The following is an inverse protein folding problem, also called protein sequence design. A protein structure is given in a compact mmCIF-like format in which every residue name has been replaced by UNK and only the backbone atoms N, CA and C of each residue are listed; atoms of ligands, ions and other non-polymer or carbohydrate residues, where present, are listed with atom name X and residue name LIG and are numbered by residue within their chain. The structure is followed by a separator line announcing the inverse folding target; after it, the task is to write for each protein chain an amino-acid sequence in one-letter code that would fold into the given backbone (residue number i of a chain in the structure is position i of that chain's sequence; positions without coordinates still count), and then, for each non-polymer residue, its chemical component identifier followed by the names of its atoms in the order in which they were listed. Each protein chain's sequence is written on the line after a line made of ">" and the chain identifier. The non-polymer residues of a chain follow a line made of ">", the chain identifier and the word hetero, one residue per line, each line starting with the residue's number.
data_IF_162545231514
#
_entry.id   IF_162545231514
#
_cell.length_a   1.000
_cell.length_b   1.000
_cell.length_c   1.000
_cell.angle_alpha   90.00
_cell.angle_beta   90.00
_cell.angle_gamma   90.00
#
_symmetry.space_group_name_H-M   'P 1'
#
loop_
_entity.id
_entity.type
_entity.pdbx_description
1 polymer ?
#
# COMPACT_ATOMS: atom_id res chain seq x y z
N UNK A 1 -6.80 -8.15 -16.19
CA UNK A 1 -6.14 -7.15 -15.36
C UNK A 1 -6.39 -7.99 -13.81
N UNK A 2 -5.45 -8.34 -13.78
CA UNK A 2 -4.48 -9.03 -12.34
C UNK A 2 -3.73 -8.09 -11.75
N UNK A 3 -4.52 -8.14 -10.59
CA UNK A 3 -3.74 -6.85 -9.43
C UNK A 3 -2.51 -7.41 -9.31
N UNK A 4 -1.50 -8.62 -9.63
CA UNK A 4 -0.41 -8.77 -9.48
C UNK A 4 0.09 -8.77 -11.18
N UNK A 5 0.10 -8.10 -11.66
CA UNK A 5 1.04 -8.12 -13.17
C UNK A 5 1.86 -7.43 -12.63
N UNK A 6 2.92 -7.85 -12.91
CA UNK A 6 4.31 -7.10 -12.71
C UNK A 6 5.06 -6.25 -14.13
N UNK A 7 3.88 -6.23 -14.96
CA UNK A 7 4.45 -5.58 -16.42
C UNK A 7 4.31 -4.01 -15.73
N UNK A 8 3.20 -3.85 -15.29
CA UNK A 8 2.85 -2.20 -15.32
C UNK A 8 3.63 -1.52 -14.02
N UNK A 9 4.43 -0.87 -13.79
CA UNK A 9 5.19 0.28 -13.10
C UNK A 9 3.97 1.00 -12.00
N UNK A 10 3.07 0.93 -12.11
CA UNK A 10 2.22 1.50 -10.92
C UNK A 10 2.14 1.07 -10.04
N UNK A 11 1.76 1.88 -9.14
CA UNK A 11 1.86 0.88 -7.35
C UNK A 11 0.56 0.39 -7.54
N UNK A 12 0.22 -0.16 -6.56
CA UNK A 12 -1.00 -1.05 -5.72
C UNK A 12 -1.02 -0.10 -4.60
N UNK A 13 -2.39 0.60 -3.91
CA UNK A 13 -2.61 1.51 -3.14
C UNK A 13 -2.97 1.02 -2.07
N UNK A 14 -2.29 1.04 -0.67
CA UNK A 14 -3.30 0.52 0.39
C UNK A 14 -3.86 1.08 1.29
N UNK A 15 -5.27 1.34 1.03
CA UNK A 15 -6.24 2.03 2.55
C UNK A 15 -5.85 1.48 3.78
N UNK A 16 -5.29 1.86 4.91
CA UNK A 16 -5.34 1.19 6.04
C UNK A 16 -4.33 0.33 6.07
N UNK A 17 -3.38 0.52 6.25
CA UNK A 17 -1.99 -0.48 5.34
C UNK A 17 -1.35 -0.52 6.55
N UNK A 18 -1.26 -0.09 8.14
CA UNK A 18 -1.15 0.20 9.28
C UNK A 18 -1.81 -1.63 10.24
N UNK A 19 -3.36 -2.01 9.39
CA UNK A 19 -3.52 -2.97 10.07
C UNK A 19 -2.58 -3.99 9.75
N UNK A 20 -3.12 -5.00 10.78
CA UNK A 20 -1.84 -6.42 10.96
C UNK A 20 -2.23 -7.46 9.26
N UNK A 21 -3.04 -7.41 8.89
CA UNK A 21 -3.37 -7.96 7.80
C UNK A 21 -2.92 -7.33 6.20
N UNK A 22 -3.37 -6.18 6.69
CA UNK A 22 -3.11 -5.26 5.47
C UNK A 22 -1.33 -5.03 4.80
N UNK A 23 -0.56 -4.88 6.29
CA UNK A 23 0.90 -4.78 6.21
C UNK A 23 1.39 -5.82 5.92
N UNK A 24 1.33 -7.17 6.56
CA UNK A 24 1.91 -8.60 5.73
C UNK A 24 1.72 -8.55 4.37
N UNK A 25 0.65 -8.28 3.79
CA UNK A 25 0.17 -8.10 2.69
C UNK A 25 0.89 -7.31 2.12
N UNK A 26 1.04 -6.09 2.10
CA UNK A 26 1.56 -4.59 1.20
C UNK A 26 3.21 -5.33 1.59
N UNK A 27 3.90 -5.55 2.59
CA UNK A 27 4.90 -6.09 2.54
C UNK A 27 5.34 -7.32 1.61
N UNK A 28 4.72 -8.27 1.52
CA UNK A 28 4.45 -9.60 0.57
C UNK A 28 4.70 -9.00 -1.00
N UNK A 29 4.04 -8.02 -1.35
CA UNK A 29 3.80 -7.48 -2.78
C UNK A 29 5.12 -6.56 -2.61
N UNK A 30 5.71 -6.01 -2.37
CA UNK A 30 7.14 -5.31 -2.34
C UNK A 30 7.65 -6.41 -2.39
N UNK A 31 7.90 -7.61 -1.67
CA UNK A 31 9.23 -8.31 -1.67
C UNK A 31 8.97 -9.24 -3.04
N UNK A 32 8.03 -9.56 -3.75
CA UNK A 32 7.71 -10.09 -5.02
C UNK A 32 7.84 -8.76 -6.47
N UNK A 33 8.53 -7.76 -5.82
CA UNK A 33 9.10 -6.86 -6.90
C UNK A 33 8.25 -5.57 -6.99
N UNK A 34 6.92 -5.80 -6.68
CA UNK A 34 5.75 -4.71 -6.81
C UNK A 34 6.05 -3.21 -6.23
N UNK A 35 5.79 -2.16 -7.02
CA UNK A 35 5.41 -0.88 -6.04
C UNK A 35 4.18 -0.87 -5.17
N UNK A 36 4.65 -0.04 -4.48
CA UNK A 36 2.78 -0.14 -3.02
C UNK A 36 3.09 1.42 -2.44
N UNK A 37 1.95 2.05 -2.46
CA UNK A 37 1.97 2.73 -1.34
C UNK A 37 0.54 2.40 -0.32
N UNK A 38 0.79 3.20 0.72
CA UNK A 38 -0.46 2.96 1.16
C UNK A 38 -0.69 4.31 2.62
N UNK A 39 -2.06 4.40 2.74
CA UNK A 39 -2.20 5.22 3.91
C UNK A 39 -3.04 4.56 5.14
N UNK A 40 -3.16 5.42 6.25
CA UNK A 40 -3.46 5.19 7.59
C UNK A 40 -3.93 6.18 8.31
N UNK A 41 -5.14 5.87 9.32
CA UNK A 41 -5.39 7.01 9.94
C UNK A 41 -4.28 7.77 10.97
N UNK A 42 -3.03 6.97 11.28
CA UNK A 42 -2.27 7.38 11.90
C UNK A 42 -0.85 6.35 11.17
N UNK A 43 0.37 7.27 10.93
CA UNK A 43 1.73 6.90 10.04
C UNK A 43 1.96 5.56 11.11
N UNK A 44 1.71 5.58 12.33
CA UNK A 44 2.08 5.00 13.45
C UNK A 44 2.40 3.44 13.49
N UNK A 45 1.09 2.72 12.77
CA UNK A 45 0.96 0.99 12.56
C UNK A 45 2.18 0.54 11.46
N UNK A 46 2.83 1.41 10.58
CA UNK A 46 3.48 0.92 9.10
C UNK A 46 4.99 1.23 9.10
N UNK A 47 5.87 1.03 10.34
CA UNK A 47 7.08 1.51 10.16
C UNK A 47 8.15 0.39 9.72
N UNK A 48 7.58 -0.82 9.60
CA UNK A 48 8.31 -2.02 8.29
C UNK A 48 8.08 -1.75 7.11
N UNK A 49 6.92 -0.90 7.13
CA UNK A 49 7.13 -0.84 5.59
C UNK A 49 7.42 0.74 5.50
N UNK A 50 8.04 1.67 5.83
CA UNK A 50 8.34 2.54 5.35
C UNK A 50 9.84 1.95 5.49
N UNK A 51 10.53 1.37 6.60
CA UNK A 51 11.83 0.71 6.38
C UNK A 51 11.97 0.00 4.51
N UNK A 52 11.24 -0.84 4.44
CA UNK A 52 11.04 -1.51 3.29
C UNK A 52 11.02 -0.80 1.78
N UNK A 53 10.64 1.19 2.25
CA UNK A 53 10.91 1.56 0.90
C UNK A 53 9.33 2.44 0.65
N UNK A 54 8.39 1.72 1.58
CA UNK A 54 7.06 1.95 1.01
C UNK A 54 6.53 3.42 1.22
N UNK A 55 5.83 4.02 0.31
CA UNK A 55 5.42 5.47 0.89
C UNK A 55 4.22 5.24 1.42
N UNK A 56 4.54 5.94 3.30
CA UNK A 56 2.97 5.97 3.78
C UNK A 56 2.40 7.05 4.27
N UNK A 57 1.44 7.16 4.45
CA UNK A 57 0.47 8.93 3.99
C UNK A 57 -0.05 8.88 5.42
N UNK A 58 -0.01 9.81 6.19
CA UNK A 58 -1.12 9.94 7.25
C UNK A 58 -2.49 10.44 6.81
N UNK A 59 -3.50 9.76 7.17
CA UNK A 59 -5.00 10.36 6.55
C UNK A 59 -5.41 9.57 5.33
N UNK A 60 -6.79 9.45 5.10
CA UNK A 60 -7.59 9.23 4.13
C UNK A 60 -7.88 10.22 3.10
N UNK A 61 -7.08 10.35 1.95
CA UNK A 61 -7.02 11.76 0.95
C UNK A 61 -7.19 11.21 -0.68
N UNK A 62 -8.07 11.20 -1.25
CA UNK A 62 -8.00 10.91 -2.35
C UNK A 62 -7.15 11.02 -2.94
N UNK A 63 -6.12 12.52 -3.00
CA UNK A 63 -4.92 12.46 -3.80
C UNK A 63 -3.45 11.59 -3.64
N UNK A 64 -3.93 10.62 -2.52
CA UNK A 64 -2.92 9.15 -2.45
C UNK A 64 -3.10 8.22 -3.15
N UNK A 65 -4.78 8.36 -4.25
CA UNK A 65 -4.53 7.34 -5.22
C UNK A 65 -4.02 7.57 -6.47
N UNK A 66 -3.20 8.56 -6.54
CA UNK A 66 -2.83 9.39 -7.94
C UNK A 66 -1.99 8.58 -8.50
N UNK A 67 -2.26 7.82 -9.55
CA UNK A 67 -1.09 7.10 -10.49
C UNK A 67 -1.40 5.47 -10.07
N UNK A 68 -1.90 5.59 -8.79
CA UNK A 68 -2.07 3.99 -8.53
C UNK A 68 -3.50 3.23 -9.51
N UNK A 69 -2.99 2.21 -10.04
CA UNK A 69 -3.38 0.90 -10.70
C UNK A 69 -4.45 0.25 -10.14
N UNK A 70 -4.46 0.29 -8.66
CA UNK A 70 -5.59 -0.69 -7.88
C UNK A 70 -5.47 0.38 -6.65
N UNK A 71 -6.48 -0.43 -5.81
CA UNK A 71 -6.43 -0.26 -4.23
C UNK A 71 -7.00 -1.18 -3.23
N UNK A 72 -6.34 -1.33 -2.11
CA UNK A 72 -6.54 -2.20 -1.91
C UNK A 72 -6.73 -2.13 -0.27
N UNK A 73 -8.25 -2.13 0.43
CA UNK A 73 -9.01 -1.82 1.41
C UNK A 73 -9.33 -2.63 2.22
N UNK A 74 -9.94 -2.67 3.77
CA UNK A 74 -10.14 -3.72 4.36
C UNK A 74 -11.89 -3.13 4.77
N UNK A 75 -12.56 -3.56 5.08
CA UNK A 75 -14.07 -3.76 5.21
C UNK A 75 -14.22 -3.22 6.21
N UNK A 76 -13.39 -2.85 7.23
CA UNK A 76 -12.77 -1.87 8.49
C UNK A 76 -13.26 -0.23 8.28
#
# INVERSE_FOLDING_TARGET
>A
MALIDRSDPRPVHFVGVGGAGMSALAELLVRRGMRVTGCDRQAGGAGDLVELGVSVMAGHDPAHLEGARAVVYTSA
#
